data_IF_336313873380
#
_entry.id   IF_336313873380
#
_cell.length_a   1.000
_cell.length_b   1.000
_cell.length_c   1.000
_cell.angle_alpha   90.00
_cell.angle_beta   90.00
_cell.angle_gamma   90.00
#
_symmetry.space_group_name_H-M   'P 1'
#
loop_
_entity.id
_entity.type
_entity.pdbx_description
1 polymer ?
#
# COMPACT_ATOMS: atom_id res chain seq x y z
N UNK A 1 13.68 -21.11 -4.94
CA UNK A 1 12.70 -20.43 -4.00
C UNK A 1 13.52 -18.94 -4.05
N UNK A 2 13.44 -18.08 -4.36
CA UNK A 2 14.18 -16.62 -3.97
C UNK A 2 14.60 -16.75 -2.78
N UNK A 3 15.96 -16.83 -2.44
CA UNK A 3 16.45 -16.31 -1.03
C UNK A 3 16.65 -15.03 -0.72
N UNK A 4 15.91 -14.47 0.24
CA UNK A 4 16.19 -13.29 0.92
C UNK A 4 17.15 -13.18 1.98
N UNK A 5 17.56 -14.38 2.45
CA UNK A 5 19.16 -14.00 3.19
C UNK A 5 20.63 -13.58 2.10
N UNK A 6 20.14 -13.83 0.75
CA UNK A 6 21.74 -13.77 -0.20
C UNK A 6 21.42 -12.24 -1.27
N UNK A 7 20.22 -11.62 -0.64
CA UNK A 7 20.06 -10.19 -0.99
C UNK A 7 20.77 -9.01 -0.44
N UNK A 8 21.07 -7.75 -0.51
CA UNK A 8 21.98 -6.98 0.06
C UNK A 8 20.65 -6.07 0.28
N UNK A 9 20.57 -5.50 1.42
CA UNK A 9 19.40 -4.47 1.61
C UNK A 9 20.30 -2.97 1.76
N UNK A 10 19.28 -1.80 1.55
CA UNK A 10 19.76 -0.94 1.97
C UNK A 10 18.25 -0.11 2.76
N UNK A 11 18.49 1.07 3.59
CA UNK A 11 17.58 1.65 3.48
C UNK A 11 16.94 2.50 2.69
N UNK A 12 16.13 3.12 2.76
CA UNK A 12 15.77 4.25 1.89
C UNK A 12 14.47 5.03 2.87
N UNK A 13 14.23 6.75 2.83
CA UNK A 13 13.51 7.52 3.10
C UNK A 13 12.25 6.96 2.09
N UNK A 14 10.73 7.14 3.21
CA UNK A 14 9.84 7.22 1.77
C UNK A 14 9.80 7.69 1.03
N UNK A 15 10.27 9.53 1.19
CA UNK A 15 10.05 10.64 0.12
C UNK A 15 10.89 10.30 -0.75
N UNK A 16 12.10 9.64 -0.87
CA UNK A 16 13.02 9.24 -1.68
C UNK A 16 12.15 8.01 -2.88
N UNK A 17 11.57 7.81 -2.54
CA UNK A 17 10.37 6.01 -3.52
C UNK A 17 9.41 6.93 -4.14
N UNK A 18 9.02 7.12 -2.86
CA UNK A 18 7.57 7.91 -3.40
C UNK A 18 7.09 9.24 -3.03
N UNK A 19 6.18 9.72 -4.68
CA UNK A 19 5.71 11.23 -5.01
C UNK A 19 5.57 11.59 -3.85
N UNK A 20 6.10 13.06 -4.02
CA UNK A 20 5.73 14.45 -2.72
C UNK A 20 5.00 15.61 -3.27
N UNK A 21 4.43 16.12 -2.89
CA UNK A 21 3.67 17.52 -3.12
C UNK A 21 4.12 18.37 -4.30
N UNK A 22 5.12 18.75 -3.90
CA UNK A 22 6.24 19.39 -4.24
C UNK A 22 7.56 19.09 -4.94
N UNK A 23 7.84 17.52 -4.93
CA UNK A 23 8.67 16.92 -5.43
C UNK A 23 10.00 16.95 -4.65
N UNK A 24 9.66 18.08 -3.55
CA UNK A 24 10.82 18.77 -3.01
C UNK A 24 11.08 17.28 -1.11
N UNK A 25 10.36 15.92 -1.70
CA UNK A 25 10.58 14.71 -0.42
C UNK A 25 10.01 15.64 1.08
N UNK A 26 9.80 16.62 1.14
CA UNK A 26 9.03 16.89 2.48
C UNK A 26 7.76 16.86 2.81
N UNK A 27 6.82 16.52 1.95
CA UNK A 27 5.32 16.02 2.42
C UNK A 27 4.65 14.85 1.17
N UNK A 28 4.01 13.93 1.51
CA UNK A 28 3.40 13.39 1.00
C UNK A 28 2.17 14.03 0.49
N UNK A 29 1.01 13.48 -0.72
CA UNK A 29 -0.22 13.88 -0.71
C UNK A 29 -1.17 13.04 0.03
N UNK A 30 -1.79 13.91 0.64
CA UNK A 30 -2.77 13.28 1.51
C UNK A 30 -4.34 13.76 1.28
N UNK A 31 -5.19 12.87 1.94
CA UNK A 31 -7.10 13.67 1.46
C UNK A 31 -7.69 14.46 1.76
N UNK A 32 -8.83 14.75 1.75
CA UNK A 32 -8.97 15.94 2.39
C UNK A 32 -10.47 15.52 3.01
N UNK A 33 -10.81 16.07 4.22
CA UNK A 33 -12.39 16.34 4.43
C UNK A 33 -13.42 16.87 3.95
N UNK A 34 -14.40 15.58 3.49
CA UNK A 34 -15.64 16.03 3.11
C UNK A 34 -16.85 15.69 3.73
N UNK A 35 -17.91 16.72 4.17
CA UNK A 35 -19.28 16.59 4.58
C UNK A 35 -20.00 15.47 4.62
N UNK A 36 -20.01 14.56 5.29
CA UNK A 36 -21.23 13.34 4.80
C UNK A 36 -22.71 13.88 3.90
N UNK A 37 -23.13 14.97 4.35
CA UNK A 37 -23.85 15.66 4.09
C UNK A 37 -23.73 15.85 2.16
N UNK A 38 -22.11 15.90 1.75
CA UNK A 38 -21.81 16.22 0.41
C UNK A 38 -21.70 15.04 -0.29
N UNK A 39 -21.86 13.92 0.10
CA UNK A 39 -21.41 12.59 -0.44
C UNK A 39 -22.93 11.58 -0.58
N UNK A 40 -23.17 10.86 -2.31
CA UNK A 40 -24.21 10.42 -2.38
C UNK A 40 -23.86 9.09 -3.12
N UNK A 41 -24.80 8.22 -3.35
CA UNK A 41 -24.08 6.71 -3.45
C UNK A 41 -23.66 7.02 -4.55
N UNK A 42 -22.60 5.92 -4.87
CA UNK A 42 -22.04 6.38 -6.32
C UNK A 42 -21.17 4.82 -6.55
N UNK A 43 -19.74 4.79 -7.10
CA UNK A 43 -18.79 4.36 -7.59
C UNK A 43 -17.58 4.11 -7.44
N UNK A 44 -17.17 5.20 -6.91
CA UNK A 44 -15.84 5.46 -6.34
C UNK A 44 -15.51 5.31 -4.84
N UNK A 45 -14.81 4.38 -4.50
CA UNK A 45 -14.09 3.70 -3.12
C UNK A 45 -13.52 4.96 -2.15
N UNK A 46 -14.00 5.11 -1.15
CA UNK A 46 -14.00 6.46 -0.07
C UNK A 46 -12.76 5.32 0.73
N UNK A 47 -11.43 5.62 0.96
CA UNK A 47 -10.86 5.48 1.51
C UNK A 47 -10.62 5.93 3.00
N UNK A 48 -10.63 5.22 3.96
CA UNK A 48 -11.09 6.52 5.55
C UNK A 48 -9.67 5.72 6.28
N UNK A 49 -9.76 5.75 7.63
CA UNK A 49 -9.06 5.81 8.82
C UNK A 49 -9.68 4.57 9.44
N UNK A 50 -9.67 2.94 8.89
CA UNK A 50 -9.93 1.84 8.86
C UNK A 50 -8.90 0.83 8.70
N UNK A 51 -8.84 -0.28 9.37
CA UNK A 51 -7.69 -1.59 9.48
C UNK A 51 -8.55 -2.63 8.45
N UNK A 52 -9.57 -2.64 8.61
CA UNK A 52 -10.68 -3.43 7.55
C UNK A 52 -10.71 -2.99 6.42
N UNK A 53 -11.51 -4.21 5.27
CA UNK A 53 -11.91 -3.75 3.79
C UNK A 53 -11.01 -3.02 3.34
N UNK A 54 -9.75 -3.17 3.31
CA UNK A 54 -9.01 -2.64 2.47
C UNK A 54 -8.54 -1.33 2.34
N UNK A 55 -9.20 -0.45 3.89
CA UNK A 55 -9.60 0.58 4.24
C UNK A 55 -10.73 1.66 3.26
N UNK A 56 -11.66 0.81 2.81
CA UNK A 56 -12.77 1.13 1.92
C UNK A 56 -14.08 1.17 3.00
N UNK A 57 -14.67 2.63 3.02
CA UNK A 57 -15.66 2.95 3.89
C UNK A 57 -17.00 2.71 3.50
N UNK A 58 -16.84 2.80 1.77
CA UNK A 58 -18.27 2.46 0.94
C UNK A 58 -17.81 3.68 -0.66
N UNK A 59 -18.62 3.20 -1.06
CA UNK A 59 -19.00 3.95 -2.33
C UNK A 59 -19.99 4.97 -2.65
N UNK A 60 -18.68 6.33 -3.03
CA UNK A 60 -19.50 7.09 -2.87
C UNK A 60 -19.18 8.28 -4.35
N UNK A 61 -20.21 9.14 -4.49
CA UNK A 61 -19.98 9.93 -5.53
C UNK A 61 -20.50 11.72 -4.58
N UNK A 62 -19.49 12.51 -5.07
CA UNK A 62 -19.69 13.86 -4.73
C UNK A 62 -18.72 15.03 -5.50
N UNK A 63 -19.65 16.31 -5.63
CA UNK A 63 -19.10 16.92 -6.57
C UNK A 63 -18.42 18.07 -5.36
N UNK A 64 -17.80 17.60 -3.88
CA UNK A 64 -17.41 18.87 -3.52
C UNK A 64 -15.02 19.41 -3.95
N UNK A 65 -15.27 20.23 -4.02
CA UNK A 65 -13.99 20.96 -4.63
C UNK A 65 -12.81 20.23 -3.40
N UNK A 66 -13.33 20.10 -2.33
CA UNK A 66 -12.49 19.71 -1.56
C UNK A 66 -12.15 18.32 -2.37
N UNK A 67 -12.59 17.61 -3.18
CA UNK A 67 -12.39 16.15 -3.34
C UNK A 67 -10.90 15.64 -3.56
N UNK A 68 -10.39 14.58 -3.47
CA UNK A 68 -8.88 14.37 -3.73
C UNK A 68 -9.12 12.82 -4.02
N UNK A 69 -8.91 12.57 -5.76
CA UNK A 69 -9.08 11.71 -5.96
C UNK A 69 -7.20 10.79 -6.20
N UNK A 70 -6.90 9.87 -6.32
CA UNK A 70 -5.82 9.16 -6.86
C UNK A 70 -6.02 7.40 -7.43
N UNK A 71 -5.06 7.47 -8.51
CA UNK A 71 -5.14 6.41 -9.42
C UNK A 71 -3.88 6.00 -9.08
N UNK A 72 -4.07 4.17 -9.04
CA UNK A 72 -2.75 3.26 -8.55
C UNK A 72 -1.86 3.43 -7.63
N UNK A 73 -2.18 3.36 -6.26
CA UNK A 73 -1.17 3.58 -4.69
C UNK A 73 -1.53 2.99 -4.14
N UNK A 74 -0.63 3.39 -2.37
CA UNK A 74 -0.33 2.74 -1.95
C UNK A 74 -1.18 4.07 -0.43
N UNK A 75 -2.22 3.37 -0.03
CA UNK A 75 -2.92 4.65 1.03
C UNK A 75 -2.34 3.78 2.44
N UNK A 76 -2.01 5.16 3.20
CA UNK A 76 -1.39 4.86 4.28
C UNK A 76 -2.07 5.98 5.27
N UNK A 77 -3.05 5.21 6.07
CA UNK A 77 -3.60 6.31 7.18
C UNK A 77 -2.87 6.51 8.52
N UNK A 78 -3.49 7.03 8.91
CA UNK A 78 -2.61 7.91 10.30
C UNK A 78 -2.05 6.67 11.60
N UNK A 79 -2.68 6.17 11.76
CA UNK A 79 -2.62 4.85 12.77
C UNK A 79 -1.22 3.44 11.67
N UNK A 80 -1.07 4.04 10.65
CA UNK A 80 0.00 3.16 10.15
C UNK A 80 -0.66 2.08 8.92
N UNK A 81 -1.72 1.73 8.91
CA UNK A 81 -2.31 0.94 8.06
C UNK A 81 -1.95 1.20 6.55
N UNK A 82 -1.64 0.09 5.57
CA UNK A 82 -1.35 0.62 4.73
C UNK A 82 -1.97 -0.50 3.61
N UNK A 83 -2.65 -0.37 2.39
CA UNK A 83 -3.15 -0.89 1.31
C UNK A 83 -3.26 -0.59 0.19
N UNK A 84 -2.94 -1.56 -0.58
CA UNK A 84 -3.28 -1.01 -2.29
C UNK A 84 -4.64 -0.74 -2.38
N UNK A 85 -4.56 0.21 -3.78
CA UNK A 85 -5.85 0.66 -4.32
C UNK A 85 -5.52 0.84 -5.49
N UNK A 86 -5.75 -0.43 -6.48
CA UNK A 86 -5.46 -0.56 -8.10
C UNK A 86 -5.84 0.38 -8.60
N UNK A 87 -7.32 1.01 -8.13
CA UNK A 87 -8.00 1.78 -9.24
C UNK A 87 -8.10 3.46 -8.75
N UNK A 88 -8.74 4.13 -9.37
CA UNK A 88 -9.79 5.27 -8.88
C UNK A 88 -10.05 4.95 -7.22
N UNK A 89 -9.65 5.94 -6.21
CA UNK A 89 -10.08 6.12 -5.01
C UNK A 89 -10.03 7.33 -4.09
N UNK A 90 -11.26 7.43 -3.84
CA UNK A 90 -11.40 9.49 -2.85
C UNK A 90 -10.37 9.20 -1.53
N UNK A 91 -9.58 10.30 -1.20
CA UNK A 91 -8.93 10.32 0.18
C UNK A 91 -9.78 10.88 0.92
N UNK A 92 -10.14 10.34 2.24
CA UNK A 92 -10.43 11.05 3.43
C UNK A 92 -9.57 11.73 4.05
N UNK A 93 -9.46 12.75 5.14
CA UNK A 93 -8.13 13.49 6.01
C UNK A 93 -7.81 12.45 6.42
N UNK A 94 -6.26 12.71 7.02
CA UNK A 94 -5.41 11.72 6.95
C UNK A 94 -5.04 10.68 7.16
N UNK A 95 -5.53 10.05 5.62
CA UNK A 95 -5.18 9.11 4.72
C UNK A 95 -4.31 9.31 3.88
N UNK A 96 -3.10 9.28 3.47
CA UNK A 96 -2.13 9.79 2.54
C UNK A 96 -1.78 8.98 1.37
N UNK A 97 -1.50 9.18 0.03
CA UNK A 97 -1.33 8.33 -1.37
C UNK A 97 0.67 8.52 -1.71
N UNK A 98 0.82 7.08 -1.51
CA UNK A 98 2.06 7.02 -1.95
C UNK A 98 2.09 6.08 -3.28
N UNK A 99 2.72 7.08 -4.54
CA UNK A 99 2.80 7.08 -5.35
C UNK A 99 4.23 6.65 -5.91
N UNK A 100 4.66 5.52 -6.53
CA UNK A 100 6.40 5.73 -6.83
C UNK A 100 6.40 6.83 -7.86
N UNK A 101 7.91 7.08 -7.81
CA UNK A 101 8.46 8.39 -8.42
C UNK A 101 8.77 7.73 -10.10
N UNK A 102 9.04 6.38 -10.16
CA UNK A 102 9.51 6.26 -11.60
C UNK A 102 8.83 5.31 -12.09
N UNK A 103 8.12 4.89 -11.67
CA UNK A 103 7.17 3.53 -12.03
C UNK A 103 5.44 3.45 -11.59
N UNK A 104 5.52 2.68 -12.67
CA UNK A 104 3.93 2.54 -11.92
C UNK A 104 3.44 0.72 -10.79
N UNK A 105 2.85 1.02 -10.13
CA UNK A 105 2.57 -0.04 -9.18
C UNK A 105 2.11 -1.11 -9.48
N UNK A 106 2.03 -2.55 -9.38
CA UNK A 106 1.74 -3.88 -9.42
C UNK A 106 1.47 -4.41 -8.19
N UNK A 107 0.49 -5.07 -8.35
CA UNK A 107 -0.11 -5.94 -7.38
C UNK A 107 1.19 -6.65 -6.28
N UNK A 108 1.74 -7.42 -7.40
CA UNK A 108 3.19 -7.72 -6.27
C UNK A 108 4.13 -7.16 -5.90
N UNK A 109 4.50 -5.52 -6.35
CA UNK A 109 5.32 -4.46 -5.85
C UNK A 109 4.63 -3.97 -4.72
N UNK A 110 3.06 -3.63 -4.86
CA UNK A 110 2.36 -3.09 -3.50
C UNK A 110 2.17 -4.00 -2.65
N UNK A 111 2.44 -5.08 -2.42
CA UNK A 111 2.24 -5.95 -1.33
C UNK A 111 3.31 -5.75 -0.91
N UNK A 112 4.79 -6.12 -1.45
CA UNK A 112 6.19 -6.09 -0.93
C UNK A 112 6.40 -4.57 -0.41
N UNK A 113 5.94 -3.82 -0.57
CA UNK A 113 6.17 -2.24 -0.28
C UNK A 113 5.48 -2.06 1.10
N UNK A 114 4.14 -2.32 0.90
CA UNK A 114 3.21 -2.37 2.32
C UNK A 114 3.98 -3.24 2.70
N UNK A 115 4.73 -4.22 3.19
CA UNK A 115 4.76 -5.17 4.41
C UNK A 115 6.28 -4.34 4.76
N UNK A 116 7.23 -3.88 4.18
CA UNK A 116 8.11 -2.74 4.49
C UNK A 116 7.60 -1.72 5.12
N UNK A 117 6.60 -0.91 4.39
CA UNK A 117 5.90 0.37 5.53
C UNK A 117 5.28 0.06 6.55
N UNK A 118 4.42 -1.04 6.45
CA UNK A 118 3.83 -1.43 7.93
C UNK A 118 5.22 -2.10 9.20
N UNK A 119 6.04 -2.35 8.44
CA UNK A 119 7.25 -2.61 9.58
C UNK A 119 7.56 -1.41 10.05
N UNK A 120 7.59 -0.22 9.32
CA UNK A 120 8.04 1.13 10.01
C UNK A 120 7.05 2.14 10.46
N UNK A 121 5.87 1.52 10.45
CA UNK A 121 4.79 2.78 11.16
C UNK A 121 4.14 1.84 12.06
N UNK A 122 4.66 0.86 12.72
CA UNK A 122 3.96 -0.13 13.26
C UNK A 122 3.80 0.92 14.69
N UNK A 123 4.41 1.67 15.45
CA UNK A 123 4.11 2.71 16.38
C UNK A 123 3.30 3.68 16.46
N UNK A 124 2.59 4.13 15.21
CA UNK A 124 1.77 4.78 14.87
C UNK A 124 0.31 4.53 15.84
N UNK A 125 -0.19 5.84 16.50
CA UNK A 125 -1.52 5.37 17.13
C UNK A 125 -2.10 6.84 17.18
N UNK A 126 -3.07 7.01 18.22
CA UNK A 126 -4.23 7.83 17.99
C UNK A 126 -3.04 8.83 19.16
N UNK A 127 -1.94 8.42 19.78
CA UNK A 127 -0.73 9.71 20.61
C UNK A 127 0.05 10.13 20.08
N UNK A 128 0.13 9.23 18.87
CA UNK A 128 1.61 9.23 17.84
C UNK A 128 0.99 9.14 16.69
N UNK A 129 0.45 10.14 16.26
CA UNK A 129 -0.37 9.95 14.75
C UNK A 129 0.96 10.54 13.75
N UNK A 130 1.01 9.26 12.57
CA UNK A 130 1.45 9.64 10.88
C UNK A 130 1.34 10.88 10.36
N UNK A 131 2.34 11.96 10.22
CA UNK A 131 1.87 12.92 9.51
C UNK A 131 2.16 12.81 8.37
N UNK A 132 1.42 13.69 7.33
CA UNK A 132 1.86 13.93 6.09
C UNK A 132 3.02 14.60 5.98
N UNK A 133 4.47 15.15 7.01
CA UNK A 133 5.45 15.35 7.20
C UNK A 133 5.96 14.36 7.48
N UNK A 134 5.71 13.47 8.09
CA UNK A 134 6.32 12.36 8.99
C UNK A 134 6.43 10.90 8.15
N UNK A 135 5.59 11.02 7.50
CA UNK A 135 6.19 9.86 6.45
C UNK A 135 6.89 9.59 5.48
N UNK A 136 7.31 10.93 4.66
CA UNK A 136 8.56 11.08 3.81
C UNK A 136 9.56 10.36 4.22
N UNK A 137 9.71 11.00 6.00
CA UNK A 137 11.12 10.74 6.84
C UNK A 137 11.16 9.53 7.36
N UNK A 138 9.82 8.72 7.21
CA UNK A 138 10.32 7.26 7.58
C UNK A 138 11.11 6.33 6.60
N UNK A 139 11.87 5.65 7.58
CA UNK A 139 13.03 4.57 6.41
C UNK A 139 12.36 3.58 6.21
N UNK A 140 12.33 3.09 5.08
CA UNK A 140 12.27 1.31 4.93
C UNK A 140 13.31 0.92 4.65
N UNK A 141 13.09 -0.41 4.63
CA UNK A 141 14.31 -1.26 4.01
C UNK A 141 14.04 -2.06 2.81
N UNK A 142 14.82 -1.79 1.91
CA UNK A 142 14.51 -2.60 0.53
C UNK A 142 15.68 -3.20 -0.09
N UNK A 143 15.27 -4.43 -1.06
CA UNK A 143 16.35 -4.71 -1.29
C UNK A 143 16.86 -4.07 -2.39
N UNK A 144 18.17 -4.66 -2.69
CA UNK A 144 18.72 -3.30 -4.10
C UNK A 144 19.51 -4.61 -4.75
N UNK A 145 19.88 -3.87 -6.01
CA UNK A 145 20.34 -4.40 -7.25
C UNK A 145 21.78 -3.75 -7.27
N UNK A 146 22.94 -4.33 -8.02
CA UNK A 146 24.23 -4.10 -8.33
C UNK A 146 24.65 -2.53 -8.35
N UNK A 147 23.79 -1.16 -8.56
CA UNK A 147 23.90 0.20 -8.91
C UNK A 147 23.59 0.29 -7.20
N UNK A 148 23.38 -0.40 -5.95
CA UNK A 148 22.45 0.21 -4.42
C UNK A 148 20.97 0.79 -5.07
N UNK A 149 20.19 0.67 -5.73
CA UNK A 149 19.11 0.57 -6.33
C UNK A 149 17.95 -0.28 -5.79
N UNK A 150 16.91 0.51 -5.25
CA UNK A 150 15.60 -0.62 -5.38
C UNK A 150 15.84 -2.04 -6.31
N UNK A 151 15.56 -2.71 -5.94
CA UNK A 151 15.02 -4.21 -7.09
C UNK A 151 14.20 -4.49 -6.75
N UNK A 152 13.40 -3.47 -7.21
CA UNK A 152 11.76 -3.83 -8.00
C UNK A 152 11.38 -4.89 -8.48
N UNK A 153 12.12 -5.38 -9.40
CA UNK A 153 11.94 -6.79 -10.02
C UNK A 153 12.08 -8.04 -9.37
N UNK A 154 13.15 -8.07 -8.26
CA UNK A 154 13.67 -8.82 -7.20
C UNK A 154 12.33 -9.15 -6.08
N UNK A 155 11.52 -7.85 -5.86
CA UNK A 155 10.32 -7.81 -4.93
C UNK A 155 9.26 -8.37 -5.48
N UNK A 156 8.92 -7.99 -7.02
CA UNK A 156 7.94 -9.10 -7.74
C UNK A 156 7.95 -9.93 -7.86
N UNK A 157 9.24 -10.41 -7.89
CA UNK A 157 9.39 -12.01 -8.17
C UNK A 157 9.01 -12.68 -7.14
N UNK A 158 9.60 -11.95 -6.08
CA UNK A 158 9.54 -12.95 -4.64
C UNK A 158 8.14 -12.89 -4.18
N UNK A 159 7.18 -11.66 -4.42
CA UNK A 159 5.44 -12.06 -4.29
C UNK A 159 5.34 -13.33 -5.15
N UNK A 160 5.50 -13.02 -6.41
CA UNK A 160 4.75 -14.02 -7.41
C UNK A 160 5.31 -15.53 -6.77
N UNK A 161 6.59 -15.36 -6.40
CA UNK A 161 6.90 -16.77 -6.02
C UNK A 161 6.29 -17.16 -4.52
N UNK A 162 6.12 -16.60 -3.95
CA UNK A 162 4.98 -16.55 -2.62
C UNK A 162 3.69 -17.36 -2.80
N UNK A 163 2.99 -16.43 -3.81
CA UNK A 163 1.45 -16.51 -4.55
C UNK A 163 1.97 -18.32 -5.21
N UNK A 164 2.38 -18.25 -6.04
CA UNK A 164 2.34 -19.51 -6.83
C UNK A 164 2.76 -20.63 -5.90
N UNK A 165 3.67 -20.40 -5.25
CA UNK A 165 3.78 -21.72 -3.84
C UNK A 165 2.04 -21.75 -3.07
N UNK A 166 1.51 -21.09 -2.66
CA UNK A 166 0.55 -20.85 -1.99
C UNK A 166 -0.61 -21.38 -2.83
N UNK A 167 -0.98 -21.00 -3.95
CA UNK A 167 -1.84 -21.52 -4.72
C UNK A 167 -1.61 -23.42 -4.97
N UNK A 168 -0.34 -23.53 -4.89
CA UNK A 168 -0.33 -25.24 -4.93
C UNK A 168 -0.48 -25.69 -4.09
N UNK A 169 -0.20 -25.21 -2.91
CA UNK A 169 -0.42 -25.80 -1.37
C UNK A 169 -1.71 -25.78 -1.21
N UNK A 170 -2.89 -25.15 -1.83
CA UNK A 170 -4.28 -24.77 -1.91
C UNK A 170 -4.61 -25.90 -2.44
N UNK A 171 -4.42 -25.62 -3.60
CA UNK A 171 -4.47 -27.03 -4.94
C UNK A 171 -4.70 -28.59 -4.48
N UNK A 172 -3.19 -28.61 -3.71
CA UNK A 172 -2.66 -29.63 -3.21
C UNK A 172 -4.53 -30.19 -2.25
N UNK A 173 -4.20 -29.75 -1.45
CA UNK A 173 -5.04 -29.40 -0.07
C UNK A 173 -6.42 -30.13 -0.21
N UNK A 174 -7.31 -29.30 -1.77
CA UNK A 174 -8.65 -29.52 -1.88
C UNK A 174 -8.22 -30.73 -2.75
N UNK A 175 -7.74 -31.41 -3.73
CA UNK A 175 -7.66 -33.00 -4.13
C UNK A 175 -7.47 -33.50 -2.80
N UNK A 176 -6.31 -33.64 -1.80
CA UNK A 176 -6.57 -34.15 -0.73
C UNK A 176 -7.74 -34.70 -0.10
N UNK A 177 -8.72 -33.16 -0.13
CA UNK A 177 -9.93 -32.98 0.89
C UNK A 177 -11.13 -34.08 -0.01
N UNK A 178 -10.79 -33.64 -1.01
CA UNK A 178 -12.22 -34.55 -1.89
C UNK A 178 -12.08 -36.15 -2.18
N UNK A 179 -10.58 -36.14 -2.04
CA UNK A 179 -10.42 -37.91 -2.00
C UNK A 179 -11.14 -38.62 -0.71
N UNK A 180 -11.25 -37.92 0.08
CA UNK A 180 -11.40 -38.21 1.50
C UNK A 180 -13.26 -38.50 1.68
N UNK A 181 -13.47 -37.41 0.93
CA UNK A 181 -15.09 -37.34 1.16
C UNK A 181 -15.49 -38.34 -0.27
N UNK A 182 -14.63 -38.56 -1.08
CA UNK A 182 -15.65 -39.21 -2.38
C UNK A 182 -15.11 -40.95 -1.91
N UNK A 183 -14.59 -41.45 -0.79
CA UNK A 183 -14.59 -42.71 -0.46
C UNK A 183 -15.54 -42.77 0.35
#
# INVERSE_FOLDING_TARGET
MINLSKKKWKEFKIGEIFETKDNDGTQVPTGAYINKANLSEGKTPRITVTSQNNGVDGYWYTNDKNKREFFNFISVNFLGNSFYQKGNATLDMKVHALKLIDRELNENLALFLITAINNNTRDSSYGNQLSSTDLPRKSILLPVDENAKPDYKFMEDYIKGIETRKRKEYIQYCSETLEKLGG
#
